data_IF_033630621689
#
_entry.id   IF_033630621689
#
_cell.length_a   1.000
_cell.length_b   1.000
_cell.length_c   1.000
_cell.angle_alpha   90.00
_cell.angle_beta   90.00
_cell.angle_gamma   90.00
#
_symmetry.space_group_name_H-M   'P 1'
#
loop_
_entity.id
_entity.type
_entity.pdbx_description
1 polymer ?
#
# COMPACT_ATOMS: atom_id res chain seq x y z
N UNK A 1 -20.40 -12.44 -1.23
CA UNK A 1 -19.56 -12.19 0.05
C UNK A 1 -19.04 -10.58 -0.13
N UNK A 2 -19.18 -9.67 0.91
CA UNK A 2 -18.39 -8.24 0.91
C UNK A 2 -17.31 -8.69 1.24
N UNK A 3 -16.48 -8.39 -0.39
CA UNK A 3 -14.68 -7.91 0.43
C UNK A 3 -14.49 -7.02 0.76
N UNK A 4 -14.09 -6.84 1.97
CA UNK A 4 -13.55 -5.77 2.68
C UNK A 4 -12.43 -5.28 2.02
N UNK A 5 -12.24 -4.01 2.10
CA UNK A 5 -11.43 -3.12 1.71
C UNK A 5 -11.31 -1.82 2.45
N UNK A 6 -10.14 -1.77 2.90
CA UNK A 6 -9.93 -0.41 3.65
C UNK A 6 -8.41 0.50 3.34
N UNK A 7 -8.40 1.46 3.43
CA UNK A 7 -7.47 2.83 2.80
C UNK A 7 -7.19 3.49 4.33
N UNK A 8 -5.78 3.20 4.65
CA UNK A 8 -5.54 4.24 5.43
C UNK A 8 -4.08 4.99 4.64
N UNK A 9 -4.78 5.96 4.97
CA UNK A 9 -4.28 7.52 4.44
C UNK A 9 -3.50 8.49 5.74
N UNK A 10 -2.42 9.13 5.43
CA UNK A 10 -1.56 10.25 6.55
C UNK A 10 -0.68 10.49 5.78
N UNK A 11 0.29 11.29 6.47
CA UNK A 11 1.30 11.84 6.68
C UNK A 11 2.96 10.87 6.88
N UNK A 12 3.50 11.16 6.47
CA UNK A 12 4.86 10.68 7.27
C UNK A 12 4.91 11.04 8.54
N UNK A 13 5.17 9.57 9.31
CA UNK A 13 5.25 9.01 10.99
C UNK A 13 4.61 9.49 11.24
N UNK A 14 2.85 9.20 10.41
CA UNK A 14 1.99 9.61 11.23
C UNK A 14 1.59 7.99 12.00
N UNK A 15 1.84 7.03 12.07
CA UNK A 15 1.18 6.10 12.41
C UNK A 15 0.56 5.01 11.68
N UNK A 16 0.26 5.46 10.56
CA UNK A 16 -0.42 4.59 9.40
C UNK A 16 0.03 3.16 9.33
N UNK A 17 1.09 3.01 9.14
CA UNK A 17 1.69 1.52 8.98
C UNK A 17 1.26 0.43 10.31
N UNK A 18 1.26 1.16 12.07
CA UNK A 18 1.00 0.62 12.73
C UNK A 18 -0.44 -0.03 13.03
N UNK A 19 -1.11 1.24 12.64
CA UNK A 19 -2.76 1.23 12.13
C UNK A 19 -2.84 0.00 11.42
N UNK A 20 -2.38 0.19 10.12
CA UNK A 20 -2.52 -0.80 9.19
C UNK A 20 -3.14 -2.26 9.38
N UNK A 21 -1.80 -2.51 9.96
CA UNK A 21 -1.32 -3.66 10.96
C UNK A 21 -2.35 -4.30 11.94
N UNK A 22 -2.88 -3.47 12.53
CA UNK A 22 -3.98 -3.95 13.56
C UNK A 22 -5.13 -4.18 12.93
N UNK A 23 -5.77 -3.32 11.99
CA UNK A 23 -6.88 -3.55 11.14
C UNK A 23 -7.14 -4.86 10.20
N UNK A 24 -5.47 -5.09 9.47
CA UNK A 24 -5.07 -6.46 9.17
C UNK A 24 -5.77 -7.75 10.10
N UNK A 25 -5.20 -7.35 11.12
CA UNK A 25 -5.79 -8.47 12.63
C UNK A 25 -7.12 -8.58 12.79
N UNK A 26 -7.86 -7.23 12.59
CA UNK A 26 -9.11 -7.69 12.78
C UNK A 26 -10.18 -7.73 12.23
N UNK A 27 -9.96 -8.12 10.76
CA UNK A 27 -10.43 -8.75 10.03
C UNK A 27 -10.52 -10.04 10.10
N UNK A 28 -11.01 -10.71 10.19
CA UNK A 28 -12.07 -12.35 10.53
C UNK A 28 -11.03 -13.40 9.53
N UNK A 29 -9.91 -14.35 10.39
CA UNK A 29 -9.33 -15.32 9.20
C UNK A 29 -8.92 -16.25 9.86
N UNK A 30 -8.97 -17.29 8.73
CA UNK A 30 -8.13 -18.48 9.76
C UNK A 30 -6.45 -18.37 9.15
N UNK A 31 -6.42 -17.82 8.61
CA UNK A 31 -5.10 -17.63 8.14
C UNK A 31 -4.07 -16.40 8.40
N UNK A 32 -2.47 -16.24 8.74
CA UNK A 32 -1.78 -15.12 9.02
C UNK A 32 -2.27 -14.49 7.70
N UNK A 33 -2.43 -12.67 7.81
CA UNK A 33 -2.45 -12.11 7.34
C UNK A 33 -1.29 -11.96 6.10
N UNK A 34 -1.17 -11.82 5.08
CA UNK A 34 -0.05 -11.54 3.86
C UNK A 34 0.14 -10.10 4.38
N UNK A 35 1.56 -9.62 4.00
CA UNK A 35 2.53 -8.39 4.20
C UNK A 35 2.79 -8.27 2.83
N UNK A 36 2.26 -7.69 1.80
CA UNK A 36 2.38 -7.33 0.95
C UNK A 36 3.60 -5.94 0.55
N UNK A 37 5.09 -5.98 0.85
CA UNK A 37 6.20 -5.48 1.08
C UNK A 37 6.57 -4.91 -0.91
N UNK A 38 6.34 -3.70 -1.04
CA UNK A 38 6.32 -2.50 -2.25
C UNK A 38 7.66 -2.06 -2.64
N UNK A 39 8.57 -2.36 -1.66
CA UNK A 39 10.16 -1.78 -1.47
C UNK A 39 10.53 -2.97 -2.09
N UNK A 40 11.38 -2.37 -3.59
CA UNK A 40 12.39 -3.31 -4.17
C UNK A 40 13.78 -3.22 -3.38
N UNK A 41 14.58 -4.01 -4.33
CA UNK A 41 15.47 -4.16 -3.64
C UNK A 41 16.63 -2.93 -3.97
N UNK A 42 17.74 -2.97 -2.43
CA UNK A 42 18.69 -1.25 -2.91
C UNK A 42 19.31 -2.12 -2.56
N UNK A 43 21.00 -1.67 -2.97
CA UNK A 43 22.36 -1.80 -2.64
C UNK A 43 22.92 -1.66 -1.24
N UNK A 44 22.07 -0.21 -0.92
CA UNK A 44 22.00 0.67 0.03
C UNK A 44 22.38 -0.16 1.59
N UNK A 45 23.19 -0.75 2.38
CA UNK A 45 23.38 -1.38 3.22
C UNK A 45 22.44 -0.97 4.37
N UNK A 46 22.59 0.49 4.64
CA UNK A 46 21.72 0.89 6.26
C UNK A 46 20.00 0.49 5.82
N UNK A 47 19.80 0.72 4.47
CA UNK A 47 18.31 0.49 4.46
C UNK A 47 18.01 -0.98 4.14
N UNK A 48 18.76 -1.80 3.40
CA UNK A 48 18.89 -3.43 3.75
C UNK A 48 18.84 -3.99 5.09
N UNK A 49 19.34 -3.06 6.05
CA UNK A 49 19.53 -3.26 7.33
C UNK A 49 18.07 -3.52 8.03
N UNK A 50 17.49 -1.78 7.81
CA UNK A 50 16.19 -1.74 8.17
C UNK A 50 15.35 -2.78 7.58
N UNK A 51 15.19 -3.14 6.53
CA UNK A 51 13.94 -3.72 5.83
C UNK A 51 14.36 -5.20 6.49
N UNK A 52 15.55 -5.60 6.68
CA UNK A 52 15.59 -7.58 7.20
C UNK A 52 14.92 -7.53 8.83
N UNK A 53 15.58 -5.68 9.33
CA UNK A 53 14.48 -5.97 10.82
C UNK A 53 13.34 -5.71 11.01
N UNK A 54 12.26 -5.08 10.01
CA UNK A 54 10.82 -5.11 9.60
C UNK A 54 10.56 -6.41 9.56
N UNK A 55 11.15 -6.87 8.61
CA UNK A 55 11.21 -8.44 8.24
C UNK A 55 11.22 -9.43 9.49
N UNK A 56 12.20 -9.71 10.11
CA UNK A 56 12.01 -10.24 11.19
C UNK A 56 10.75 -9.94 12.61
N UNK A 57 10.86 -8.74 12.92
CA UNK A 57 9.65 -8.33 13.68
C UNK A 57 7.95 -8.73 13.15
N UNK A 58 8.09 -9.05 12.14
CA UNK A 58 6.68 -9.18 11.30
C UNK A 58 6.71 -10.63 10.91
N UNK A 59 7.73 -11.51 11.14
CA UNK A 59 8.02 -13.23 11.15
C UNK A 59 6.60 -13.96 10.90
N UNK A 60 6.42 -13.58 12.60
CA UNK A 60 5.46 -14.82 13.17
C UNK A 60 4.15 -14.25 12.95
N UNK A 61 4.03 -13.13 12.30
CA UNK A 61 2.65 -12.47 12.54
C UNK A 61 1.96 -12.33 10.58
N UNK A 62 2.71 -12.19 9.70
CA UNK A 62 2.62 -11.72 8.50
C UNK A 62 3.41 -13.28 7.83
N UNK A 63 3.00 -13.30 6.64
CA UNK A 63 3.48 -14.23 5.59
C UNK A 63 3.72 -12.64 5.02
N UNK A 64 5.13 -12.32 5.24
CA UNK A 64 5.82 -11.37 3.75
C UNK A 64 5.86 -12.10 2.44
N UNK A 65 5.58 -10.95 1.49
CA UNK A 65 5.49 -11.25 0.15
C UNK A 65 6.01 -9.71 -0.33
N UNK A 66 7.53 -10.01 -1.23
CA UNK A 66 7.93 -9.04 -1.76
C UNK A 66 7.59 -8.61 -3.04
N UNK A 67 6.78 -7.57 -3.77
CA UNK A 67 6.74 -7.48 -5.31
C UNK A 67 6.39 -5.99 -5.05
N UNK A 68 7.34 -5.27 -6.38
CA UNK A 68 7.41 -4.13 -6.35
C UNK A 68 6.43 -3.49 -7.00
N UNK A 69 6.07 -4.22 -8.57
CA UNK A 69 5.84 -3.96 -9.51
C UNK A 69 4.18 -4.48 -10.14
N UNK A 70 3.90 -5.80 -9.75
CA UNK A 70 3.08 -6.47 -10.56
C UNK A 70 2.05 -7.04 -8.94
N UNK A 71 1.26 -5.82 -8.31
CA UNK A 71 1.13 -6.22 -6.86
C UNK A 71 -0.08 -7.87 -6.91
N UNK A 72 -0.53 -8.45 -7.56
CA UNK A 72 -1.15 -9.92 -8.05
C UNK A 72 -0.17 -10.86 -8.03
N UNK A 73 0.77 -10.47 -8.94
CA UNK A 73 1.52 -12.09 -9.70
C UNK A 73 1.92 -13.00 -8.35
N UNK A 74 2.04 -12.46 -7.27
CA UNK A 74 2.51 -13.72 -5.97
C UNK A 74 1.31 -13.77 -4.96
N UNK A 75 0.25 -13.70 -5.28
CA UNK A 75 -0.88 -13.83 -4.02
C UNK A 75 -1.20 -15.01 -4.55
N UNK A 76 -1.53 -15.85 -3.53
CA UNK A 76 -2.34 -16.93 -4.30
C UNK A 76 -3.84 -17.03 -4.34
N UNK A 77 -4.52 -17.52 -5.22
CA UNK A 77 -5.83 -17.76 -5.64
C UNK A 77 -6.56 -17.60 -4.95
N UNK A 78 -5.96 -18.28 -3.04
CA UNK A 78 -7.78 -18.16 -2.51
C UNK A 78 -7.45 -16.92 -1.67
N UNK A 79 -8.87 -16.47 -1.32
CA UNK A 79 -9.04 -15.20 -0.54
C UNK A 79 -8.12 -15.40 0.86
N UNK A 80 -7.60 -14.40 0.77
CA UNK A 80 -6.65 -14.05 1.90
C UNK A 80 -6.66 -12.40 2.76
N UNK A 81 -6.34 -12.58 3.71
CA UNK A 81 -5.99 -10.92 3.72
C UNK A 81 -4.95 -10.22 3.64
N UNK A 82 -4.86 -9.15 2.70
CA UNK A 82 -3.73 -8.93 2.33
C UNK A 82 -3.17 -7.36 3.14
N UNK A 83 -2.40 -6.58 3.71
CA UNK A 83 -1.58 -5.73 3.86
C UNK A 83 -0.96 -5.17 2.57
N UNK A 84 -1.35 -4.13 1.55
CA UNK A 84 0.04 -3.57 0.84
C UNK A 84 0.78 -2.58 1.26
N UNK A 85 1.70 -2.84 1.82
CA UNK A 85 2.50 -1.74 2.45
C UNK A 85 3.89 -1.30 1.87
N UNK A 86 3.65 -0.25 0.63
CA UNK A 86 2.66 0.73 0.63
C UNK A 86 2.16 0.83 -0.93
N UNK A 87 1.26 1.27 -1.25
CA UNK A 87 0.54 2.07 -2.44
C UNK A 87 1.79 3.14 -3.18
N UNK A 88 2.17 3.67 -2.10
CA UNK A 88 3.40 5.03 -2.36
C UNK A 88 4.34 4.87 -3.24
N UNK A 89 4.85 3.65 -2.68
CA UNK A 89 6.73 3.34 -2.68
C UNK A 89 6.17 2.45 -3.98
N UNK A 90 5.23 1.83 -4.29
CA UNK A 90 4.45 0.90 -5.23
C UNK A 90 4.56 1.85 -7.09
N UNK A 91 3.47 3.32 -6.56
CA UNK A 91 3.73 3.97 -7.63
C UNK A 91 4.84 4.75 -8.35
N UNK A 92 5.66 4.40 -7.16
CA UNK A 92 7.24 5.18 -7.38
C UNK A 92 8.26 3.97 -8.05
N UNK A 93 7.64 3.04 -7.69
CA UNK A 93 8.17 1.55 -8.95
C UNK A 93 7.80 1.94 -10.00
N UNK A 94 6.53 1.70 -9.97
CA UNK A 94 5.82 2.31 -11.94
C UNK A 94 6.41 3.03 -12.63
N UNK A 95 6.59 4.29 -11.72
CA UNK A 95 7.08 5.12 -12.76
C UNK A 95 8.67 5.13 -12.83
N UNK A 96 9.60 4.54 -12.37
CA UNK A 96 10.78 4.55 -12.28
C UNK A 96 11.48 3.91 -13.18
N UNK A 97 10.60 2.32 -13.73
CA UNK A 97 10.62 2.10 -14.41
C UNK A 97 9.89 2.13 -16.14
N UNK A 98 9.31 3.44 -15.90
CA UNK A 98 8.86 3.81 -17.71
C UNK A 98 7.35 4.10 -17.58
N UNK A 99 6.71 3.00 -15.92
CA UNK A 99 5.23 2.35 -16.42
C UNK A 99 4.19 4.23 -16.22
N UNK A 100 3.03 4.04 -16.95
CA UNK A 100 2.09 5.48 -17.10
C UNK A 100 1.43 5.22 -16.28
N UNK A 101 0.14 6.01 -15.62
CA UNK A 101 -0.73 6.16 -15.31
C UNK A 101 -1.63 4.80 -15.60
N UNK A 102 -2.22 4.51 -17.15
CA UNK A 102 -3.02 3.72 -17.06
C UNK A 102 -2.33 1.99 -16.59
N UNK A 103 -1.12 1.96 -16.38
CA UNK A 103 -0.85 0.59 -16.03
C UNK A 103 -1.45 0.80 -14.78
N UNK A 104 -0.78 1.48 -13.80
CA UNK A 104 -1.45 2.02 -12.44
C UNK A 104 -2.53 1.75 -12.36
N UNK A 105 -3.69 2.25 -12.82
CA UNK A 105 -4.98 2.05 -12.80
C UNK A 105 -5.59 0.77 -13.19
N UNK A 106 -5.22 -0.08 -14.05
CA UNK A 106 -5.15 -1.47 -14.49
C UNK A 106 -4.82 -2.49 -13.65
N UNK A 107 -3.51 -2.77 -13.14
CA UNK A 107 -3.11 -3.28 -11.60
C UNK A 107 -3.87 -3.14 -10.82
N UNK A 108 -4.40 -1.81 -10.01
CA UNK A 108 -5.28 -1.43 -8.97
C UNK A 108 -7.05 -1.86 -9.17
N UNK A 109 -7.08 -1.96 -10.12
CA UNK A 109 -8.58 -2.38 -10.93
C UNK A 109 -8.24 -3.62 -10.82
N UNK A 110 -7.52 -5.02 -11.57
CA UNK A 110 -7.61 -6.10 -11.12
C UNK A 110 -6.97 -6.53 -9.72
N UNK A 111 -6.50 -5.94 -8.96
CA UNK A 111 -6.24 -5.89 -7.54
C UNK A 111 -7.46 -5.88 -6.64
N UNK A 112 -8.35 -5.16 -7.18
CA UNK A 112 -9.96 -4.16 -6.20
C UNK A 112 -10.69 -5.66 -6.74
N UNK A 113 -10.56 -6.32 -7.75
CA UNK A 113 -11.68 -7.30 -8.42
C UNK A 113 -10.72 -8.77 -8.34
N UNK A 114 -10.16 -8.71 -7.34
CA UNK A 114 -9.46 -10.04 -6.98
C UNK A 114 -10.43 -10.79 -5.43
N UNK A 115 -10.24 -11.70 -5.21
CA UNK A 115 -11.26 -12.71 -4.09
C UNK A 115 -10.35 -12.23 -2.75
N UNK A 116 -9.30 -11.03 -2.49
CA UNK A 116 -8.54 -11.00 -1.62
C UNK A 116 -9.69 -9.88 -0.42
N UNK A 117 -9.33 -9.70 0.85
CA UNK A 117 -9.88 -8.60 1.71
C UNK A 117 -8.32 -7.57 1.74
N UNK A 118 -8.33 -6.01 1.40
CA UNK A 118 -7.31 -5.86 1.78
C UNK A 118 -7.12 -4.76 2.83
N UNK A 119 -6.15 -4.36 2.84
CA UNK A 119 -5.97 -2.74 3.95
C UNK A 119 -4.93 -2.43 2.96
N UNK A 120 -4.74 -1.33 2.48
CA UNK A 120 -4.14 -0.80 1.73
C UNK A 120 -3.75 0.91 2.26
N UNK A 121 -2.41 0.85 1.99
CA UNK A 121 -1.66 1.94 2.86
C UNK A 121 -0.88 2.91 1.66
N UNK A 122 -1.52 4.43 1.65
CA UNK A 122 -1.38 4.88 0.91
C UNK A 122 -0.53 6.80 1.81
N UNK A 123 0.33 6.81 1.33
CA UNK A 123 1.14 8.18 2.07
C UNK A 123 0.51 9.54 1.38
N UNK A 124 0.57 10.74 2.23
CA UNK A 124 0.00 11.77 2.16
C UNK A 124 1.43 12.09 1.09
N UNK A 125 1.43 12.84 -0.06
CA UNK A 125 2.10 13.30 -0.91
C UNK A 125 2.15 14.58 -1.32
N UNK A 126 0.97 14.91 -1.31
CA UNK A 126 0.56 16.11 -2.11
C UNK A 126 0.38 17.22 -1.26
N UNK A 127 0.48 17.42 -0.18
CA UNK A 127 0.59 18.33 0.86
C UNK A 127 1.93 19.48 1.42
N UNK A 128 2.42 20.25 0.49
CA UNK A 128 3.43 20.86 0.68
C UNK A 128 3.92 21.71 -0.33
N UNK A 129 5.45 21.86 -0.48
CA UNK A 129 6.13 22.46 -1.70
C UNK A 129 5.97 21.90 -3.06
N UNK A 130 5.05 22.47 -4.01
CA UNK A 130 5.13 22.01 -5.57
C UNK A 130 6.65 21.26 -6.12
N UNK A 131 6.79 19.99 -6.10
CA UNK A 131 8.36 19.65 -6.25
C UNK A 131 9.05 20.37 -8.11
N UNK A 132 9.81 21.05 -7.87
CA UNK A 132 10.62 20.98 -9.29
C UNK A 132 10.80 19.87 -9.97
N UNK A 133 10.86 18.90 -9.63
CA UNK A 133 11.45 18.05 -10.85
C UNK A 133 10.28 17.30 -11.48
N UNK A 134 9.91 17.18 -12.68
CA UNK A 134 8.75 16.86 -13.08
C UNK A 134 8.30 15.42 -12.64
N UNK A 135 9.46 14.47 -12.89
CA UNK A 135 8.76 13.28 -12.10
C UNK A 135 7.94 13.01 -10.46
N UNK A 136 8.94 13.87 -9.90
CA UNK A 136 8.41 14.01 -7.97
C UNK A 136 6.47 14.66 -8.29
N UNK A 137 6.40 15.59 -9.60
CA UNK A 137 5.07 16.21 -9.76
C UNK A 137 4.27 15.40 -10.51
N UNK A 138 4.56 14.21 -11.06
CA UNK A 138 4.06 13.36 -11.45
C UNK A 138 3.68 12.07 -11.05
N UNK A 139 5.03 11.82 -10.20
CA UNK A 139 4.20 10.60 -8.51
C UNK A 139 3.32 11.46 -7.66
N UNK A 140 3.27 12.93 -7.52
CA UNK A 140 2.54 13.57 -6.57
C UNK A 140 1.02 13.39 -7.13
N UNK A 141 1.15 14.16 -8.48
CA UNK A 141 -0.71 13.73 -9.16
C UNK A 141 -0.87 12.57 -9.35
N UNK A 142 -0.10 11.44 -9.94
CA UNK A 142 -0.46 10.41 -9.73
C UNK A 142 -1.34 9.78 -8.12
N UNK A 143 -0.44 9.96 -7.51
CA UNK A 143 -0.31 9.58 -6.01
C UNK A 143 -2.14 10.09 -5.72
N UNK A 144 -2.28 11.52 -5.84
CA UNK A 144 -3.57 12.31 -5.33
C UNK A 144 -4.49 11.54 -5.87
N UNK A 145 -4.71 11.29 -7.88
CA UNK A 145 -5.52 10.41 -8.64
C UNK A 145 -5.99 8.97 -8.08
N UNK A 146 -4.86 8.24 -7.50
CA UNK A 146 -5.05 7.07 -6.91
C UNK A 146 -6.08 7.02 -5.67
N UNK A 147 -5.75 8.05 -4.85
CA UNK A 147 -6.07 8.37 -3.50
C UNK A 147 -7.81 8.78 -4.05
N UNK A 148 -7.92 9.41 -4.76
CA UNK A 148 -9.69 10.39 -5.80
C UNK A 148 -10.08 8.35 -5.62
N UNK A 149 -9.45 7.91 -6.89
CA UNK A 149 -10.15 7.05 -7.14
C UNK A 149 -10.37 5.58 -6.11
N UNK A 150 -9.69 5.44 -5.36
CA UNK A 150 -9.90 4.84 -4.04
C UNK A 150 -10.64 5.11 -3.41
N UNK A 151 -10.82 6.45 -2.89
CA UNK A 151 -12.13 7.17 -2.36
C UNK A 151 -13.67 7.33 -2.65
N UNK A 152 -13.21 6.95 -4.06
CA UNK A 152 -15.18 6.81 -4.94
C UNK A 152 -15.09 5.80 -4.89
N UNK A 153 -14.54 4.35 -4.80
CA UNK A 153 -15.37 3.23 -5.02
C UNK A 153 -16.30 2.92 -3.87
N UNK A 154 -17.18 3.33 -4.16
CA UNK A 154 -18.72 2.37 -2.67
C UNK A 154 -18.65 1.54 -2.64
N UNK A 155 -17.98 0.73 -2.46
CA UNK A 155 -17.91 -1.06 -1.56
C UNK A 155 -17.18 -1.02 -0.92
N UNK A 156 -17.82 -1.01 0.36
CA UNK A 156 -16.80 -1.63 2.13
C UNK A 156 -16.54 -0.06 2.67
N UNK A 157 -16.30 -0.02 3.92
CA UNK A 157 -16.60 0.85 5.05
C UNK A 157 -15.22 1.73 4.75
N UNK A 158 -15.75 2.64 4.19
CA UNK A 158 -14.27 3.78 3.91
C UNK A 158 -14.18 4.45 5.06
N UNK A 159 -13.22 3.55 6.48
CA UNK A 159 -12.34 4.90 7.08
C UNK A 159 -11.32 5.33 6.31
N UNK A 160 -11.33 6.31 5.81
CA UNK A 160 -10.32 7.65 5.68
C UNK A 160 -10.11 8.36 7.64
N UNK A 161 -9.15 7.37 7.82
CA UNK A 161 -8.64 8.20 8.81
C UNK A 161 -7.57 9.22 9.01
N UNK A 162 -8.30 10.46 8.48
CA UNK A 162 -7.02 11.64 8.91
C UNK A 162 -6.59 11.08 10.56
N UNK A 163 -5.97 10.82 10.50
CA UNK A 163 -4.94 10.76 11.51
C UNK A 163 -4.51 12.21 12.06
N UNK A 164 -5.36 13.32 12.34
CA UNK A 164 -4.83 14.37 13.28
C UNK A 164 -4.67 13.87 14.35
N UNK A 165 -3.63 13.41 14.57
CA UNK A 165 -3.12 13.42 16.27
C UNK A 165 -2.36 15.02 16.28
N UNK A 166 -2.93 15.86 17.44
CA UNK A 166 -2.25 16.82 17.42
C UNK A 166 -1.96 16.09 19.23
N UNK A 167 -1.07 15.72 19.26
CA UNK A 167 -0.08 15.71 21.10
C UNK A 167 0.47 17.13 20.98
#
# INVERSE_FOLDING_TARGET
MTHLRILVTGGVKSGKSRLAEKLAFSIPGSDLPIYLATTEFTEDPELQQRIALHQQQRAERFVTIEEGLWLQKKLPKEPRIVLVECLTMWLNNLLHHGHDEERAFSELEALWNSPHQFVLVLNEVGLGIVPTNPLARRFADLSGRVGQWLGSLKQGIQQSLESSFFL
#
